data_IF_365327418927
#
_entry.id   IF_365327418927
#
_cell.length_a   1.000
_cell.length_b   1.000
_cell.length_c   1.000
_cell.angle_alpha   90.00
_cell.angle_beta   90.00
_cell.angle_gamma   90.00
#
_symmetry.space_group_name_H-M   'P 1'
#
loop_
_entity.id
_entity.type
_entity.pdbx_description
1 polymer ?
#
# COMPACT_ATOMS: atom_id res chain seq x y z
N UNK A 1 -0.55 -14.38 -4.97
CA UNK A 1 0.50 -13.57 -6.36
C UNK A 1 1.78 -14.28 -6.14
N UNK A 2 2.34 -14.83 -7.86
CA UNK A 2 3.44 -15.50 -7.15
C UNK A 2 4.29 -14.40 -7.77
N UNK A 3 5.39 -14.88 -6.94
CA UNK A 3 7.01 -13.85 -6.68
C UNK A 3 7.20 -13.18 -8.47
N UNK A 4 7.37 -14.27 -9.53
CA UNK A 4 8.00 -13.69 -10.83
C UNK A 4 6.90 -12.55 -11.51
N UNK A 5 5.76 -12.68 -11.31
CA UNK A 5 4.14 -11.89 -11.71
C UNK A 5 4.53 -10.73 -11.25
N UNK A 6 4.78 -11.14 -9.52
CA UNK A 6 4.92 -9.53 -8.80
C UNK A 6 5.73 -8.50 -9.31
N UNK A 7 6.98 -9.20 -9.48
CA UNK A 7 8.07 -8.65 -9.98
C UNK A 7 7.68 -7.50 -11.43
N UNK A 8 6.88 -8.56 -12.38
CA UNK A 8 6.46 -8.08 -13.84
C UNK A 8 5.99 -6.75 -13.67
N UNK A 9 4.58 -7.11 -12.25
CA UNK A 9 3.97 -5.70 -12.54
C UNK A 9 4.09 -4.91 -12.31
N UNK A 10 5.25 -5.07 -11.10
CA UNK A 10 5.60 -3.82 -9.91
C UNK A 10 6.47 -3.00 -11.29
N UNK A 11 7.71 -3.82 -11.96
CA UNK A 11 8.24 -2.74 -12.95
C UNK A 11 7.78 -2.16 -13.88
N UNK A 12 6.61 -2.77 -13.94
CA UNK A 12 5.77 -2.02 -15.06
C UNK A 12 4.54 -1.82 -14.40
N UNK A 13 4.28 -1.30 -13.28
CA UNK A 13 3.20 -0.32 -13.40
C UNK A 13 3.73 0.73 -12.24
N UNK A 14 5.05 0.10 -11.32
CA UNK A 14 5.00 1.06 -10.48
C UNK A 14 7.06 1.35 -10.52
N UNK A 15 7.12 1.47 -11.77
CA UNK A 15 8.41 1.61 -12.45
C UNK A 15 9.84 2.48 -11.58
N UNK A 16 9.16 3.40 -10.97
CA UNK A 16 9.90 4.80 -10.17
C UNK A 16 10.06 4.17 -8.76
N UNK A 17 9.65 3.08 -8.17
CA UNK A 17 9.74 2.53 -6.90
C UNK A 17 10.82 1.14 -7.30
N UNK A 18 12.13 1.02 -6.43
CA UNK A 18 12.65 -0.27 -6.67
C UNK A 18 11.64 -1.61 -5.87
N UNK A 19 12.01 -2.43 -6.46
CA UNK A 19 11.13 -3.70 -7.06
C UNK A 19 10.88 -4.36 -5.70
N UNK A 20 12.57 -4.27 -4.69
CA UNK A 20 12.43 -4.95 -3.36
C UNK A 20 11.70 -4.05 -2.29
N UNK A 21 11.89 -2.60 -2.43
CA UNK A 21 10.96 -1.71 -1.79
C UNK A 21 9.58 -2.04 -1.96
N UNK A 22 9.21 -1.97 -3.49
CA UNK A 22 7.69 -2.57 -3.35
C UNK A 22 7.17 -3.72 -3.33
N UNK A 23 7.81 -4.99 -3.04
CA UNK A 23 7.35 -5.82 -2.68
C UNK A 23 7.24 -6.23 -1.41
N UNK A 24 8.43 -5.11 -0.29
CA UNK A 24 7.91 -5.01 0.93
C UNK A 24 7.33 -4.23 1.56
N UNK A 25 6.60 -3.34 0.71
CA UNK A 25 5.43 -2.96 1.22
C UNK A 25 4.18 -3.53 0.94
N UNK A 26 4.50 -4.82 0.25
CA UNK A 26 3.03 -5.30 -0.35
C UNK A 26 2.70 -6.49 0.81
N UNK A 27 4.35 -6.82 0.77
CA UNK A 27 4.43 -7.93 1.67
C UNK A 27 3.86 -7.27 2.98
N UNK A 28 3.92 -6.42 3.58
CA UNK A 28 3.12 -5.59 4.58
C UNK A 28 1.69 -5.46 5.00
N UNK A 29 1.47 -4.83 3.84
CA UNK A 29 0.43 -4.31 3.36
C UNK A 29 -0.97 -5.55 3.47
N UNK A 30 -0.67 -6.51 2.21
CA UNK A 30 -1.83 -7.24 1.60
C UNK A 30 -1.29 -8.33 1.79
N UNK A 31 0.13 -8.70 1.95
CA UNK A 31 0.20 -9.94 1.93
C UNK A 31 0.46 -11.18 0.41
N UNK A 32 0.49 -10.04 -0.50
CA UNK A 32 -0.06 -9.94 -1.89
C UNK A 32 -1.49 -10.59 -2.52
N UNK A 33 -2.36 -10.49 -1.45
CA UNK A 33 -3.50 -10.43 -1.84
C UNK A 33 -3.90 -9.29 -2.33
N UNK A 34 -4.48 -9.28 -3.60
CA UNK A 34 -5.30 -8.12 -4.28
C UNK A 34 -6.84 -7.63 -3.86
N UNK A 35 -7.20 -8.81 -3.44
CA UNK A 35 -8.34 -8.33 -2.41
C UNK A 35 -8.64 -8.24 -0.87
N UNK A 36 -7.53 -7.74 -0.51
CA UNK A 36 -7.22 -7.42 0.77
C UNK A 36 -7.64 -6.13 1.31
N UNK A 37 -8.66 -5.83 2.19
CA UNK A 37 -8.96 -5.19 2.38
C UNK A 37 -8.53 -4.39 4.16
N UNK A 38 -8.50 -3.74 4.59
CA UNK A 38 -8.38 -2.85 5.93
C UNK A 38 -9.04 -2.02 6.43
N UNK A 39 -9.89 -2.31 7.65
CA UNK A 39 -10.61 -1.46 8.27
C UNK A 39 -10.44 -0.63 9.30
N UNK A 40 -9.82 0.60 9.01
CA UNK A 40 -9.29 1.61 10.48
C UNK A 40 -10.27 1.38 11.81
N UNK A 41 -10.01 0.56 12.82
CA UNK A 41 -10.35 0.98 13.74
C UNK A 41 -11.38 -0.20 13.92
N UNK A 42 -10.87 -1.10 13.02
CA UNK A 42 -12.57 -2.49 12.86
C UNK A 42 -11.43 -3.77 12.59
N UNK A 43 -12.02 -4.97 12.33
CA UNK A 43 -11.36 -5.74 10.96
C UNK A 43 -12.57 -6.23 10.60
N UNK A 44 -12.61 -7.06 9.40
CA UNK A 44 -13.35 -7.94 8.68
C UNK A 44 -13.45 -9.90 9.13
N UNK A 45 -13.95 -9.82 9.52
CA UNK A 45 -13.75 -11.44 10.04
C UNK A 45 -13.10 -12.58 8.90
N UNK A 46 -13.20 -12.14 7.95
CA UNK A 46 -12.18 -12.84 6.55
C UNK A 46 -11.86 -11.78 5.57
N UNK A 47 -10.46 -11.80 5.14
CA UNK A 47 -10.38 -11.28 3.84
C UNK A 47 -11.27 -11.62 2.97
N UNK A 48 -11.81 -10.80 1.90
CA UNK A 48 -12.71 -11.40 0.54
C UNK A 48 -11.72 -12.15 -0.29
N UNK A 49 -12.05 -13.54 -0.74
CA UNK A 49 -11.52 -14.34 -1.78
C UNK A 49 -11.54 -14.10 -3.06
N UNK A 50 -12.62 -13.48 -3.68
CA UNK A 50 -13.02 -13.08 -5.23
C UNK A 50 -13.36 -11.03 -5.42
N UNK A 51 -13.34 -10.78 -6.09
CA UNK A 51 -13.58 -9.54 -7.28
C UNK A 51 -14.68 -8.92 -6.36
N UNK A 52 -15.67 -10.04 -6.54
CA UNK A 52 -17.22 -9.67 -6.51
C UNK A 52 -17.83 -9.69 -4.59
N UNK A 53 -16.51 -10.45 -4.03
CA UNK A 53 -17.04 -10.64 -2.46
C UNK A 53 -16.38 -8.92 -2.29
N UNK A 54 -14.85 -8.64 -2.66
CA UNK A 54 -14.14 -7.03 -2.36
C UNK A 54 -15.41 -6.50 -2.46
N UNK A 55 -15.73 -6.48 -3.19
CA UNK A 55 -16.56 -4.89 -4.33
C UNK A 55 -17.75 -4.96 -3.43
N UNK A 56 -18.53 -6.21 -3.04
CA UNK A 56 -19.52 -6.11 -1.71
C UNK A 56 -19.18 -5.71 -0.58
N UNK A 57 -18.03 -5.77 0.10
CA UNK A 57 -17.50 -5.70 1.38
C UNK A 57 -17.15 -3.93 0.95
N UNK A 58 -16.70 -3.58 -0.25
CA UNK A 58 -16.24 -2.07 -0.32
C UNK A 58 -17.31 -1.32 -0.05
N UNK A 59 -18.51 -1.60 -0.79
CA UNK A 59 -19.84 -1.09 -0.96
C UNK A 59 -20.21 -1.07 0.41
N UNK A 60 -20.66 -2.09 1.04
CA UNK A 60 -21.18 -2.17 3.11
C UNK A 60 -20.22 -1.50 3.61
N UNK A 61 -19.06 -1.50 3.78
CA UNK A 61 -18.19 -0.45 4.54
C UNK A 61 -18.48 1.22 3.79
N UNK A 62 -18.71 1.03 2.70
CA UNK A 62 -18.53 3.05 2.08
C UNK A 62 -20.03 3.27 2.79
N UNK A 63 -21.10 2.30 2.65
CA UNK A 63 -22.24 2.69 3.27
C UNK A 63 -22.68 3.06 4.32
N UNK A 64 -21.65 2.32 5.24
CA UNK A 64 -21.76 2.32 6.75
C UNK A 64 -20.99 3.38 7.35
N UNK A 65 -20.04 4.34 6.31
CA UNK A 65 -19.10 5.30 6.80
C UNK A 65 -18.13 4.96 7.14
N UNK A 66 -17.12 3.48 7.19
CA UNK A 66 -16.13 2.99 7.68
C UNK A 66 -14.97 3.74 6.97
N UNK A 67 -13.70 3.76 7.42
CA UNK A 67 -12.66 4.48 6.92
C UNK A 67 -11.77 3.26 6.37
N UNK A 68 -11.49 2.63 5.22
CA UNK A 68 -10.89 1.53 4.92
C UNK A 68 -9.84 2.08 3.45
N UNK A 69 -8.96 0.64 3.79
CA UNK A 69 -8.05 0.56 2.49
C UNK A 69 -7.76 -0.62 1.41
N UNK A 70 -7.32 -0.55 0.82
CA UNK A 70 -8.08 -1.58 -0.45
C UNK A 70 -6.60 -2.03 -1.20
N UNK A 71 -6.59 -3.38 -1.50
CA UNK A 71 -5.75 -3.82 -2.50
C UNK A 71 -4.02 -4.09 -2.23
N UNK A 72 -3.70 -4.72 -3.07
CA UNK A 72 -1.88 -4.74 -2.85
C UNK A 72 -1.43 -3.81 -2.26
N UNK A 73 -1.47 -2.52 -2.59
CA UNK A 73 -0.72 -1.29 -1.37
C UNK A 73 -1.47 -0.84 -0.73
N UNK A 74 -2.81 -1.55 -0.26
CA UNK A 74 -3.56 -0.89 0.56
C UNK A 74 -3.60 0.56 0.61
N UNK A 75 -4.59 0.87 -0.41
CA UNK A 75 -4.77 2.59 -0.87
C UNK A 75 -5.82 2.99 0.20
N UNK A 76 -5.74 4.16 0.51
CA UNK A 76 -7.07 4.55 1.83
C UNK A 76 -7.95 5.11 0.92
N UNK A 77 -9.16 5.29 1.08
CA UNK A 77 -10.28 5.33 0.32
C UNK A 77 -10.44 7.27 0.20
N UNK A 78 -9.48 7.81 1.38
CA UNK A 78 -9.36 9.28 1.37
C UNK A 78 -8.53 9.80 0.28
N UNK A 79 -7.90 9.26 -0.32
CA UNK A 79 -6.90 9.02 -2.00
C UNK A 79 -7.47 9.06 -2.70
N UNK A 80 -8.88 8.48 -2.82
CA UNK A 80 -9.79 7.73 -4.16
C UNK A 80 -9.75 8.96 -4.95
N UNK A 81 -10.93 9.86 -4.36
CA UNK A 81 -10.49 10.89 -5.28
C UNK A 81 -9.69 11.67 -6.11
N UNK A 82 -8.62 12.06 -5.05
CA UNK A 82 -7.90 12.26 -5.51
C UNK A 82 -6.83 11.40 -6.74
N UNK A 83 -7.02 10.46 -6.16
CA UNK A 83 -6.31 9.75 -7.45
C UNK A 83 -6.66 9.28 -8.53
N UNK A 84 -7.86 9.76 -8.94
CA UNK A 84 -8.45 8.95 -9.95
C UNK A 84 -9.21 7.29 -9.52
N UNK A 85 -9.62 6.81 -8.38
CA UNK A 85 -9.53 5.59 -8.11
C UNK A 85 -11.05 5.70 -8.15
N UNK A 86 -11.85 4.47 -8.07
CA UNK A 86 -12.76 4.06 -8.18
C UNK A 86 -12.70 2.36 -7.32
N UNK A 87 -13.68 1.80 -6.44
CA UNK A 87 -13.64 0.65 -5.45
C UNK A 87 -12.56 -0.58 -6.80
N UNK A 88 -13.63 -0.30 -7.99
CA UNK A 88 -13.26 -1.58 -9.19
C UNK A 88 -11.78 -0.88 -9.39
N UNK A 89 -11.61 -0.07 -9.49
CA UNK A 89 -10.15 0.42 -10.51
C UNK A 89 -9.05 0.38 -8.67
N UNK A 90 -9.06 0.32 -7.95
CA UNK A 90 -8.40 0.12 -6.59
C UNK A 90 -8.59 -1.44 -6.62
N UNK A 91 -8.93 -2.18 -6.82
CA UNK A 91 -8.80 -3.75 -6.74
C UNK A 91 -7.45 -4.41 -7.56
N UNK A 92 -7.46 -3.46 -9.09
CA UNK A 92 -6.89 -3.94 -10.08
C UNK A 92 -5.01 -4.25 -9.56
N UNK A 93 -4.45 -4.89 -10.15
CA UNK A 93 -3.19 -4.77 -9.20
C UNK A 93 -2.32 -4.02 -9.93
N UNK A 94 -2.02 -3.64 -11.35
CA UNK A 94 -1.21 -2.88 -11.60
C UNK A 94 -1.85 -1.08 -11.31
N UNK A 95 -3.14 -0.80 -11.14
CA UNK A 95 -3.66 1.10 -10.76
C UNK A 95 -3.40 0.83 -9.35
N UNK A 96 -3.25 -0.70 -8.40
CA UNK A 96 -3.20 -0.25 -6.77
C UNK A 96 -1.47 -0.09 -6.92
N UNK A 97 -0.53 -0.86 -7.69
CA UNK A 97 0.84 -0.27 -7.56
C UNK A 97 1.03 0.82 -8.03
N UNK A 98 0.47 1.38 -8.97
CA UNK A 98 0.54 2.85 -9.93
C UNK A 98 0.32 3.64 -8.60
N UNK A 99 -0.87 3.50 -8.11
CA UNK A 99 -1.31 4.80 -6.81
C UNK A 99 -0.46 4.10 -6.14
N UNK A 100 0.10 3.34 -5.34
CA UNK A 100 1.08 3.04 -4.44
C UNK A 100 2.49 4.13 -4.58
N UNK A 101 3.35 3.90 -5.78
CA UNK A 101 4.16 4.98 -6.29
C UNK A 101 4.03 6.09 -5.70
N UNK A 102 2.97 6.55 -6.36
CA UNK A 102 2.25 8.12 -6.59
C UNK A 102 2.43 8.15 -4.97
N UNK A 103 1.46 7.95 -4.00
CA UNK A 103 1.76 7.96 -2.65
C UNK A 103 2.87 8.09 -1.82
N UNK A 104 4.04 6.99 -2.23
CA UNK A 104 5.07 6.87 -1.44
C UNK A 104 5.96 7.89 -2.15
N UNK A 105 5.92 8.56 -3.64
CA UNK A 105 6.88 9.74 -4.24
C UNK A 105 6.30 10.77 -3.12
N UNK A 106 5.26 11.68 -3.36
CA UNK A 106 4.32 12.37 -3.07
C UNK A 106 5.22 12.39 -1.17
N UNK A 107 5.17 11.37 -0.48
CA UNK A 107 5.88 11.25 1.02
C UNK A 107 7.05 11.66 0.66
N UNK A 108 7.96 11.10 -0.25
CA UNK A 108 9.41 11.17 -0.44
C UNK A 108 9.74 12.53 -0.66
N UNK A 109 9.38 13.01 -1.47
CA UNK A 109 9.42 14.34 -2.01
C UNK A 109 9.27 15.30 -0.49
N UNK A 110 8.28 14.99 0.43
CA UNK A 110 7.93 15.85 1.16
C UNK A 110 9.23 15.82 2.42
N UNK A 111 9.84 14.06 2.77
CA UNK A 111 10.71 13.90 3.36
C UNK A 111 11.99 14.11 3.38
N UNK A 112 12.50 14.21 1.95
CA UNK A 112 13.77 14.24 1.37
C UNK A 112 14.03 16.12 1.78
N UNK A 113 14.21 16.77 3.10
CA UNK A 113 14.97 17.67 3.25
C UNK A 113 16.16 17.93 4.05
N UNK A 114 17.32 17.91 2.88
CA UNK A 114 18.65 17.84 3.56
C UNK A 114 19.11 16.31 4.71
N UNK A 115 18.70 15.45 4.46
CA UNK A 115 18.52 14.13 4.88
C UNK A 115 19.15 12.87 3.81
N UNK A 116 19.84 12.18 4.16
CA UNK A 116 20.48 10.87 3.45
C UNK A 116 18.95 10.55 2.86
N UNK A 117 19.39 9.53 1.46
CA UNK A 117 17.93 9.09 0.81
C UNK A 117 17.76 7.46 1.98
N UNK A 118 18.48 6.90 2.57
CA UNK A 118 17.45 6.50 3.23
C UNK A 118 17.09 6.79 4.81
N UNK A 119 17.31 8.14 5.49
CA UNK A 119 16.25 8.91 6.38
C UNK A 119 15.61 9.03 5.33
N UNK A 120 15.42 9.71 3.91
CA UNK A 120 14.34 10.27 3.36
C UNK A 120 13.33 9.10 3.14
N UNK A 121 13.46 7.88 2.69
CA UNK A 121 12.73 6.85 2.56
C UNK A 121 12.11 6.05 3.82
N UNK A 122 12.90 6.17 4.62
CA UNK A 122 12.30 5.48 5.83
C UNK A 122 10.79 6.80 6.62
N UNK A 123 11.60 7.72 6.70
CA UNK A 123 10.09 9.28 6.44
C UNK A 123 9.17 9.07 5.68
N UNK A 124 9.38 8.69 4.53
CA UNK A 124 8.05 8.54 3.16
C UNK A 124 7.45 7.27 3.80
N UNK A 125 7.91 5.99 4.04
CA UNK A 125 7.58 5.24 4.62
C UNK A 125 6.35 5.23 5.94
N UNK A 126 7.06 6.07 7.20
CA UNK A 126 5.77 6.39 8.00
C UNK A 126 4.65 7.07 7.21
N UNK A 127 4.78 8.06 6.48
CA UNK A 127 4.29 8.69 5.61
C UNK A 127 2.96 8.43 4.99
N UNK A 128 3.37 7.37 4.10
CA UNK A 128 2.71 6.50 3.31
C UNK A 128 1.63 5.75 4.71
N UNK A 129 2.36 4.85 5.77
CA UNK A 129 1.63 4.26 6.68
C UNK A 129 0.66 5.22 7.22
N UNK A 130 0.77 6.55 7.08
CA UNK A 130 0.19 7.40 8.40
C UNK A 130 -0.32 8.92 8.23
N UNK A 131 0.67 9.38 7.09
CA UNK A 131 0.40 10.87 6.27
C UNK A 131 1.28 11.56 7.04
N UNK A 132 2.13 10.85 7.97
CA UNK A 132 3.36 11.55 9.00
C UNK A 132 4.56 10.75 9.08
N UNK A 133 5.56 11.37 9.20
CA UNK A 133 7.02 11.15 9.55
C UNK A 133 7.42 10.33 11.12
N UNK A 134 6.25 9.81 11.85
CA UNK A 134 6.75 9.75 13.04
C UNK A 134 5.77 8.27 13.45
N UNK A 135 4.75 8.51 13.38
CA UNK A 135 3.76 7.71 13.79
C UNK A 135 4.23 5.82 12.97
N UNK A 136 4.30 5.75 11.76
CA UNK A 136 4.98 4.54 11.07
C UNK A 136 6.21 4.06 11.62
N UNK A 137 6.83 4.85 12.15
CA UNK A 137 8.01 4.75 12.88
C UNK A 137 7.61 3.99 14.59
N UNK A 138 6.88 4.74 14.78
CA UNK A 138 6.00 4.09 16.75
C UNK A 138 5.70 2.92 16.27
N UNK A 139 4.83 2.90 15.43
CA UNK A 139 3.72 0.97 15.43
C UNK A 139 4.46 0.32 14.48
N UNK A 140 5.99 0.66 14.23
CA UNK A 140 6.74 -0.36 13.83
C UNK A 140 6.62 -0.73 11.85
N UNK A 141 5.84 -0.22 11.73
CA UNK A 141 5.51 -0.82 10.14
C UNK A 141 6.91 -0.01 9.38
N UNK A 142 7.35 1.06 9.52
CA UNK A 142 8.87 1.12 8.96
C UNK A 142 9.87 0.14 9.13
N UNK A 143 10.02 -0.67 10.32
CA UNK A 143 10.30 -1.56 11.00
C UNK A 143 10.36 -2.54 10.11
N UNK A 144 8.79 -3.29 9.92
CA UNK A 144 8.30 -4.56 9.30
C UNK A 144 8.78 -4.54 7.80
N UNK A 145 9.02 -3.31 7.26
CA UNK A 145 9.03 -2.73 5.70
C UNK A 145 10.55 -3.33 5.25
N UNK A 146 11.21 -2.28 6.39
CA UNK A 146 12.48 -2.62 6.23
C UNK A 146 13.10 -4.49 6.60
N UNK A 147 12.55 -4.71 7.14
CA UNK A 147 12.83 -6.55 7.25
C UNK A 147 12.59 -6.90 6.20
N UNK A 148 11.18 -6.84 5.59
CA UNK A 148 10.62 -7.55 4.66
C UNK A 148 11.60 -7.43 3.78
N UNK A 149 12.36 -6.14 3.20
CA UNK A 149 13.49 -5.41 2.09
C UNK A 149 14.47 -6.58 2.06
N UNK A 150 14.72 -7.00 3.53
CA UNK A 150 16.27 -7.39 3.45
C UNK A 150 15.81 -9.35 3.36
N UNK A 151 14.39 -10.14 3.84
CA UNK A 151 14.26 -11.03 3.62
C UNK A 151 14.04 -11.82 2.25
N UNK A 152 13.84 -10.78 1.54
CA UNK A 152 13.44 -10.98 -0.40
C UNK A 152 15.00 -10.54 -0.97
N UNK A 153 15.94 -10.38 -0.29
CA UNK A 153 17.26 -10.29 -1.08
C UNK A 153 18.19 -11.41 -1.29
N UNK A 154 17.77 -12.43 -0.37
CA UNK A 154 18.23 -13.93 -0.43
C UNK A 154 17.82 -14.81 -1.62
#
# INVERSE_FOLDING_TARGET
MEAAIFLTLAMTCAPQVHPDTARAIVTVESGFNRYAIGVVGGALERQPRSRGEALATINALAAAGWNYSVGLGQINVANFARLGLTPESALDPCVSLAAMQTVLRECYERANGGSTQQVALRRALSCYYSGNFTTGMRHGYVGRVVTASRLGAN
#
